data_IF_171881676684
#
_entry.id   IF_171881676684
#
_cell.length_a   1.000
_cell.length_b   1.000
_cell.length_c   1.000
_cell.angle_alpha   90.00
_cell.angle_beta   90.00
_cell.angle_gamma   90.00
#
_symmetry.space_group_name_H-M   'P 1'
#
loop_
_entity.id
_entity.type
_entity.pdbx_description
1 polymer ?
#
# COMPACT_ATOMS: atom_id res chain seq x y z
N UNK A 1 5.28 1.48 -16.38
CA UNK A 1 4.12 1.70 -17.16
C UNK A 1 3.36 0.38 -17.71
N UNK A 2 4.52 0.38 -18.99
CA UNK A 2 4.71 -0.08 -19.94
C UNK A 2 4.49 -2.05 -19.30
N UNK A 3 5.53 -2.53 -18.41
CA UNK A 3 5.26 -3.60 -17.84
C UNK A 3 3.74 -4.53 -17.48
N UNK A 4 3.09 -2.90 -16.84
CA UNK A 4 1.03 -3.93 -16.45
C UNK A 4 0.85 -3.39 -17.76
N UNK A 5 1.14 -2.75 -18.57
CA UNK A 5 -0.30 -2.68 -20.18
C UNK A 5 0.39 -4.01 -20.73
N UNK A 6 1.00 -4.73 -20.68
CA UNK A 6 1.40 -6.23 -20.90
C UNK A 6 0.76 -6.92 -20.59
N UNK A 7 0.44 -7.12 -19.46
CA UNK A 7 -0.01 -7.78 -18.57
C UNK A 7 -1.55 -8.27 -18.84
N UNK A 8 -2.28 -7.46 -18.92
CA UNK A 8 -3.72 -7.44 -19.33
C UNK A 8 -3.76 -7.75 -21.10
N UNK A 9 -3.39 -7.36 -21.79
CA UNK A 9 -3.16 -7.81 -23.29
C UNK A 9 -2.78 -9.59 -23.35
N UNK A 10 -2.11 -9.82 -22.18
CA UNK A 10 -1.60 -11.39 -22.41
C UNK A 10 -2.85 -11.86 -21.36
N UNK A 11 -3.32 -11.71 -20.23
CA UNK A 11 -4.98 -11.83 -20.52
C UNK A 11 -5.78 -12.44 -21.07
N UNK A 12 -6.11 -11.23 -22.17
CA UNK A 12 -7.27 -11.03 -22.93
C UNK A 12 -6.72 -12.27 -24.28
N UNK A 13 -5.77 -12.42 -24.82
CA UNK A 13 -4.59 -12.97 -25.50
C UNK A 13 -5.15 -14.36 -25.26
N UNK A 14 -4.62 -14.99 -23.95
CA UNK A 14 -4.45 -16.36 -23.20
C UNK A 14 -6.12 -16.90 -23.33
N UNK A 15 -7.61 -15.81 -23.13
CA UNK A 15 -8.46 -16.51 -22.95
C UNK A 15 -8.90 -16.69 -24.45
N UNK A 16 -8.63 -16.24 -25.90
CA UNK A 16 -8.63 -16.72 -26.94
C UNK A 16 -7.41 -18.10 -26.65
N UNK A 17 -6.72 -18.00 -26.63
CA UNK A 17 -6.30 -19.12 -27.02
C UNK A 17 -6.50 -20.36 -26.19
N UNK A 18 -7.14 -20.15 -25.31
CA UNK A 18 -8.18 -21.70 -24.37
C UNK A 18 -8.93 -21.64 -25.17
N UNK A 19 -9.77 -21.19 -26.02
CA UNK A 19 -11.14 -21.46 -26.99
C UNK A 19 -10.71 -22.20 -28.08
N UNK A 20 -9.33 -22.51 -27.95
CA UNK A 20 -8.40 -22.92 -29.35
C UNK A 20 -8.36 -22.06 -30.88
N UNK A 21 -8.24 -20.46 -30.19
CA UNK A 21 -8.37 -19.81 -31.18
C UNK A 21 -7.07 -18.83 -31.55
N UNK A 22 -6.72 -18.34 -33.16
CA UNK A 22 -5.46 -18.35 -33.41
C UNK A 22 -5.63 -16.25 -32.83
N UNK A 23 -4.43 -16.37 -32.20
CA UNK A 23 -4.44 -15.14 -31.58
C UNK A 23 -3.09 -14.42 -32.13
N UNK A 24 -2.93 -13.52 -33.18
CA UNK A 24 -1.91 -12.53 -33.41
C UNK A 24 -1.73 -10.99 -33.15
N UNK A 25 -0.38 -10.68 -32.68
CA UNK A 25 0.14 -9.20 -32.19
C UNK A 25 0.63 -8.93 -32.97
N UNK A 26 -0.42 -7.88 -33.61
CA UNK A 26 1.07 -6.56 -34.65
C UNK A 26 1.82 -6.04 -33.61
N UNK A 27 2.70 -6.20 -34.82
CA UNK A 27 4.67 -5.72 -34.66
C UNK A 27 4.09 -3.94 -34.33
N UNK A 28 5.04 -3.28 -33.37
CA UNK A 28 5.04 -2.01 -33.32
C UNK A 28 5.64 -1.58 -34.91
N UNK A 29 4.94 -0.93 -35.49
CA UNK A 29 5.16 0.15 -36.80
C UNK A 29 4.96 1.41 -36.87
N UNK A 30 5.23 2.20 -37.72
CA UNK A 30 5.30 3.75 -37.67
C UNK A 30 2.95 4.16 -37.21
N UNK A 31 2.56 3.23 -38.36
CA UNK A 31 1.13 3.51 -38.34
C UNK A 31 0.43 2.89 -37.12
N UNK A 32 -0.73 3.42 -36.44
CA UNK A 32 -1.87 2.85 -35.33
C UNK A 32 -2.09 1.28 -35.98
N UNK A 33 -1.94 0.59 -34.86
CA UNK A 33 -2.66 -0.92 -34.88
C UNK A 33 -3.37 -1.49 -34.01
N UNK A 34 -4.22 -2.53 -33.92
CA UNK A 34 -4.67 -2.83 -33.08
C UNK A 34 -4.35 -3.60 -32.12
N UNK A 35 -4.53 -3.78 -30.95
CA UNK A 35 -3.67 -4.70 -29.59
C UNK A 35 -3.65 -6.31 -30.08
N UNK A 36 -4.58 -6.78 -30.77
CA UNK A 36 -5.04 -7.81 -31.47
C UNK A 36 -5.60 -7.51 -32.39
N UNK A 37 -5.64 -9.47 -33.04
CA UNK A 37 -6.31 -10.01 -34.28
C UNK A 37 -6.39 -11.10 -33.51
N UNK A 38 -7.84 -11.85 -34.16
CA UNK A 38 -8.16 -13.29 -33.55
C UNK A 38 -9.21 -13.42 -34.58
N UNK A 39 -8.78 -14.90 -34.62
CA UNK A 39 -8.99 -16.13 -35.76
C UNK A 39 -10.04 -16.88 -34.87
N UNK A 40 -10.98 -17.05 -35.04
CA UNK A 40 -11.41 -18.44 -34.41
C UNK A 40 -13.46 -17.88 -34.36
N UNK A 41 -14.01 -19.37 -33.98
CA UNK A 41 -15.42 -19.10 -33.88
C UNK A 41 -16.08 -18.63 -35.10
N UNK A 42 -15.44 -18.74 -36.24
CA UNK A 42 -15.80 -18.81 -37.83
C UNK A 42 -16.00 -17.37 -38.07
N UNK A 43 -15.24 -16.29 -37.26
CA UNK A 43 -15.00 -14.88 -37.82
C UNK A 43 -13.48 -14.50 -37.12
N UNK A 44 -13.10 -13.58 -38.14
CA UNK A 44 -12.15 -12.28 -37.78
C UNK A 44 -12.22 -11.47 -36.80
N UNK A 45 -11.41 -11.25 -35.55
CA UNK A 45 -11.83 -10.19 -34.51
C UNK A 45 -10.89 -9.41 -34.69
N UNK A 46 -10.93 -7.92 -34.64
CA UNK A 46 -10.14 -6.98 -34.19
C UNK A 46 -10.66 -6.27 -33.04
N UNK A 47 -9.22 -6.69 -31.85
CA UNK A 47 -9.52 -6.18 -30.99
C UNK A 47 -8.50 -4.72 -29.97
N UNK A 48 -9.15 -3.84 -29.20
CA UNK A 48 -8.51 -3.00 -29.00
C UNK A 48 -8.78 -2.72 -27.18
N UNK A 49 -7.78 -2.77 -26.73
CA UNK A 49 -7.82 -3.18 -24.81
C UNK A 49 -7.18 -1.83 -24.50
N UNK A 50 -8.35 -1.14 -23.44
CA UNK A 50 -8.29 -0.07 -23.00
C UNK A 50 -8.02 -0.11 -21.37
N UNK A 51 -7.14 0.24 -20.75
CA UNK A 51 -6.87 -0.34 -19.21
C UNK A 51 -7.17 0.78 -18.15
N UNK A 52 -7.79 1.05 -16.88
CA UNK A 52 -8.21 1.47 -15.99
C UNK A 52 -7.56 1.23 -14.75
N UNK A 53 -7.03 2.39 -14.22
CA UNK A 53 -6.17 2.45 -12.69
C UNK A 53 -7.06 1.16 -11.96
N UNK A 54 -8.25 1.97 -11.68
CA UNK A 54 -9.58 1.69 -10.81
C UNK A 54 -11.01 1.05 -12.01
N UNK A 55 -11.58 -0.03 -10.79
CA UNK A 55 -12.67 -0.51 -11.27
C UNK A 55 -13.91 1.01 -11.24
N UNK A 56 -13.82 2.02 -10.99
CA UNK A 56 -15.24 2.64 -11.25
C UNK A 56 -15.71 3.04 -12.04
N UNK A 57 -17.28 3.30 -12.34
CA UNK A 57 -17.81 3.47 -13.18
C UNK A 57 -17.58 4.80 -13.83
N UNK A 58 -17.34 5.46 -13.04
CA UNK A 58 -16.59 7.09 -13.64
C UNK A 58 -14.94 7.08 -14.95
N UNK A 59 -14.61 6.11 -14.66
CA UNK A 59 -13.27 5.73 -15.26
C UNK A 59 -13.70 5.05 -16.26
N UNK A 60 -14.41 3.34 -15.77
CA UNK A 60 -14.56 2.67 -16.84
C UNK A 60 -15.43 2.84 -18.49
N UNK A 61 -16.59 3.76 -17.88
CA UNK A 61 -17.30 4.16 -19.14
C UNK A 61 -16.23 4.62 -20.52
N UNK A 62 -15.85 5.74 -19.91
CA UNK A 62 -15.32 6.76 -20.75
C UNK A 62 -13.94 6.07 -21.69
N UNK A 63 -13.43 5.07 -20.83
CA UNK A 63 -12.01 4.22 -21.55
C UNK A 63 -13.69 3.15 -22.83
N UNK A 64 -14.59 2.57 -21.94
CA UNK A 64 -15.23 2.02 -23.01
C UNK A 64 -16.05 2.51 -24.66
N UNK A 65 -15.62 3.89 -24.19
CA UNK A 65 -16.50 4.93 -25.24
C UNK A 65 -15.04 4.90 -26.28
N UNK A 66 -13.81 5.08 -25.68
CA UNK A 66 -12.84 5.54 -26.70
C UNK A 66 -12.41 4.10 -27.48
N UNK A 67 -12.23 2.67 -26.47
CA UNK A 67 -12.29 1.42 -26.92
C UNK A 67 -12.94 0.94 -28.12
N UNK A 68 -14.40 1.67 -28.24
CA UNK A 68 -15.40 1.10 -29.26
C UNK A 68 -14.81 1.93 -30.09
N UNK A 69 -14.43 3.11 -29.74
CA UNK A 69 -14.52 4.06 -31.61
C UNK A 69 -12.76 3.51 -32.15
N UNK A 70 -12.11 3.26 -31.38
CA UNK A 70 -11.26 2.99 -31.89
C UNK A 70 -11.22 1.73 -32.65
N UNK A 71 -11.61 0.52 -32.04
CA UNK A 71 -11.75 -0.94 -32.78
C UNK A 71 -12.56 -0.53 -33.68
N UNK A 72 -13.61 0.07 -34.30
CA UNK A 72 -14.36 0.25 -35.54
C UNK A 72 -13.38 0.98 -36.12
N UNK A 73 -12.61 2.09 -35.74
CA UNK A 73 -11.80 2.81 -37.11
C UNK A 73 -10.71 1.22 -37.24
N UNK A 74 -9.97 0.69 -36.84
CA UNK A 74 -9.40 -0.06 -36.95
C UNK A 74 -10.41 -1.19 -37.76
N UNK A 75 -11.17 -1.90 -37.37
CA UNK A 75 -11.59 -3.08 -38.05
C UNK A 75 -12.53 -2.17 -39.82
N UNK A 76 -11.98 -0.93 -40.12
CA UNK A 76 -12.66 -0.20 -41.25
C UNK A 76 -11.48 -0.69 -42.13
N UNK A 77 -10.76 -0.76 -41.65
CA UNK A 77 -9.33 -0.85 -42.18
C UNK A 77 -8.88 -2.14 -42.77
N UNK A 78 -9.28 -2.88 -42.83
CA UNK A 78 -8.97 -4.23 -43.33
C UNK A 78 -10.56 -4.47 -44.79
N UNK A 79 -9.69 -5.10 -45.30
CA UNK A 79 -10.46 -5.55 -46.72
C UNK A 79 -11.60 -6.66 -46.73
N UNK A 80 -11.38 -7.15 -45.57
CA UNK A 80 -12.27 -8.39 -45.30
C UNK A 80 -13.20 -7.53 -44.01
N UNK A 81 -14.28 -8.21 -44.10
CA UNK A 81 -15.51 -8.36 -42.87
C UNK A 81 -14.74 -9.19 -41.35
N UNK A 82 -14.38 -7.67 -40.66
CA UNK A 82 -13.82 -8.08 -39.53
C UNK A 82 -14.79 -7.58 -38.58
N UNK A 83 -14.95 -8.62 -37.38
CA UNK A 83 -16.09 -8.28 -35.97
C UNK A 83 -15.07 -6.97 -35.19
N UNK A 84 -15.08 -5.41 -34.91
CA UNK A 84 -14.51 -4.96 -33.81
C UNK A 84 -15.08 -5.27 -32.10
N UNK A 85 -13.82 -5.29 -31.62
CA UNK A 85 -14.14 -5.79 -30.38
C UNK A 85 -13.45 -4.42 -29.48
N UNK A 86 -14.03 -4.09 -28.40
CA UNK A 86 -13.64 -3.50 -27.56
C UNK A 86 -13.85 -3.76 -26.10
N UNK A 87 -12.23 -3.57 -25.63
CA UNK A 87 -12.28 -4.50 -24.35
C UNK A 87 -11.73 -3.52 -23.37
N UNK A 88 -12.38 -3.51 -21.71
CA UNK A 88 -11.93 -2.49 -21.05
C UNK A 88 -11.12 -3.65 -19.63
N UNK A 89 -9.79 -3.37 -19.27
CA UNK A 89 -9.43 -3.86 -17.89
C UNK A 89 -9.58 -3.20 -16.69
N UNK A 90 -9.34 -3.78 -15.46
CA UNK A 90 -9.10 -2.67 -14.50
C UNK A 90 -8.73 -3.69 -13.52
N UNK A 91 -8.22 -3.79 -11.99
CA UNK A 91 -7.38 -4.67 -11.47
C UNK A 91 -8.69 -5.07 -10.59
N UNK A 92 -10.02 -4.78 -10.34
CA UNK A 92 -11.09 -5.48 -10.30
C UNK A 92 -12.54 -4.64 -10.78
N UNK A 93 -13.33 -5.31 -11.00
CA UNK A 93 -14.69 -4.96 -11.46
C UNK A 93 -15.66 -5.06 -10.71
N UNK A 94 -16.61 -3.88 -10.09
CA UNK A 94 -17.46 -4.61 -9.54
C UNK A 94 -18.81 -5.17 -10.16
N UNK A 95 -19.58 -5.25 -9.64
CA UNK A 95 -21.03 -6.27 -10.71
C UNK A 95 -21.59 -5.48 -10.90
N UNK A 96 -21.98 -4.12 -10.14
CA UNK A 96 -22.78 -3.24 -10.40
C UNK A 96 -21.96 -1.98 -11.37
N UNK A 97 -20.60 -2.21 -12.03
CA UNK A 97 -20.08 -1.25 -13.23
C UNK A 97 -20.06 -2.01 -14.23
N UNK A 98 -19.90 -3.82 -13.75
CA UNK A 98 -20.11 -4.56 -15.25
C UNK A 98 -21.23 -4.08 -15.89
N UNK A 99 -22.21 -4.51 -14.83
CA UNK A 99 -23.75 -3.86 -15.68
C UNK A 99 -24.25 -2.44 -16.06
N UNK A 100 -23.56 -1.59 -15.82
CA UNK A 100 -23.37 -0.26 -16.13
C UNK A 100 -22.86 -0.42 -17.54
N UNK A 101 -22.02 -1.11 -17.79
CA UNK A 101 -20.90 -0.96 -18.77
C UNK A 101 -21.90 -2.25 -19.62
N UNK A 102 -22.39 -2.77 -19.78
CA UNK A 102 -23.34 -3.57 -20.22
C UNK A 102 -24.39 -2.44 -20.79
N UNK A 103 -25.51 -1.93 -19.93
CA UNK A 103 -26.39 -1.04 -20.58
C UNK A 103 -25.88 0.05 -21.41
N UNK A 104 -24.54 0.30 -21.24
CA UNK A 104 -24.03 1.74 -22.06
C UNK A 104 -23.55 0.97 -23.34
N UNK A 105 -23.14 -0.31 -23.57
CA UNK A 105 -22.56 -0.94 -24.64
C UNK A 105 -23.98 -1.04 -25.54
N UNK A 106 -25.12 -1.91 -25.13
CA UNK A 106 -26.04 -1.99 -25.52
C UNK A 106 -27.16 -0.51 -26.25
N UNK A 107 -26.72 0.29 -25.87
CA UNK A 107 -27.22 1.56 -26.06
C UNK A 107 -26.37 2.05 -27.12
N UNK A 108 -25.01 1.80 -27.03
CA UNK A 108 -23.86 2.84 -27.56
C UNK A 108 -23.26 2.10 -28.81
N UNK A 109 -23.44 0.89 -29.20
CA UNK A 109 -22.90 0.21 -29.46
C UNK A 109 -23.20 -1.25 -29.73
N UNK A 110 -24.89 -1.66 -29.79
CA UNK A 110 -25.77 -2.50 -30.21
C UNK A 110 -24.67 -4.02 -31.09
N UNK A 111 -24.32 -3.79 -32.43
CA UNK A 111 -23.47 -4.28 -33.23
C UNK A 111 -22.18 -5.03 -33.21
N UNK A 112 -21.48 -4.31 -31.55
CA UNK A 112 -20.26 -4.81 -31.64
C UNK A 112 -20.36 -5.57 -30.46
N UNK A 113 -18.86 -6.10 -30.31
CA UNK A 113 -18.36 -7.15 -28.77
C UNK A 113 -17.58 -5.99 -28.06
N UNK A 114 -18.48 -6.15 -26.61
CA UNK A 114 -17.76 -5.63 -25.86
C UNK A 114 -17.38 -6.41 -24.57
N UNK A 115 -15.96 -6.36 -24.22
CA UNK A 115 -15.85 -7.01 -23.43
C UNK A 115 -15.43 -6.51 -22.01
N UNK A 116 -15.28 -7.02 -21.19
CA UNK A 116 -14.93 -6.49 -19.71
C UNK A 116 -13.96 -7.74 -19.00
N UNK A 117 -12.73 -7.45 -18.40
CA UNK A 117 -11.71 -8.41 -17.66
C UNK A 117 -11.36 -7.55 -16.55
N UNK A 118 -11.35 -8.43 -15.82
CA UNK A 118 -10.01 -8.31 -14.22
C UNK A 118 -8.94 -8.94 -14.06
N UNK A 119 -8.21 -8.67 -13.19
CA UNK A 119 -7.12 -9.44 -12.64
C UNK A 119 -7.43 -10.40 -12.10
N UNK A 120 -8.78 -10.26 -10.73
CA UNK A 120 -9.57 -11.45 -10.47
C UNK A 120 -9.68 -12.64 -11.25
N UNK A 121 -10.13 -12.15 -12.79
CA UNK A 121 -10.80 -13.44 -13.64
C UNK A 121 -12.20 -13.32 -14.47
N UNK A 122 -12.98 -12.23 -13.83
CA UNK A 122 -13.64 -11.87 -14.59
C UNK A 122 -13.38 -11.86 -15.64
N UNK A 123 -14.00 -12.54 -16.58
CA UNK A 123 -14.60 -12.23 -17.89
C UNK A 123 -15.65 -12.00 -18.37
N UNK A 124 -16.26 -11.05 -18.70
CA UNK A 124 -17.56 -10.73 -19.10
C UNK A 124 -17.80 -10.16 -20.88
N UNK A 125 -18.04 -10.74 -22.22
CA UNK A 125 -18.18 -10.34 -23.27
C UNK A 125 -19.74 -10.28 -23.45
N UNK A 126 -19.55 -9.59 -24.35
CA UNK A 126 -21.25 -9.56 -24.66
C UNK A 126 -21.05 -9.03 -26.23
N UNK A 127 -21.67 -10.31 -27.19
CA UNK A 127 -22.17 -9.40 -28.67
C UNK A 127 -21.15 -10.98 -29.45
N UNK A 128 -21.53 -11.31 -30.90
CA UNK A 128 -20.94 -11.92 -31.85
C UNK A 128 -20.42 -13.55 -31.76
N UNK A 129 -20.81 -14.14 -30.39
CA UNK A 129 -20.70 -15.37 -29.43
C UNK A 129 -18.94 -15.69 -29.22
N UNK A 130 -18.78 -14.54 -28.68
CA UNK A 130 -17.18 -14.27 -27.87
C UNK A 130 -18.25 -14.52 -26.05
N UNK A 131 -19.35 -15.08 -25.78
CA UNK A 131 -20.12 -15.16 -24.87
C UNK A 131 -19.75 -16.87 -24.06
N UNK A 132 -18.78 -17.44 -24.94
CA UNK A 132 -18.26 -18.62 -24.57
C UNK A 132 -16.99 -18.35 -24.35
N UNK A 133 -16.32 -17.16 -24.39
CA UNK A 133 -14.92 -16.88 -23.45
C UNK A 133 -15.82 -16.42 -22.09
N UNK A 134 -17.30 -16.05 -21.91
CA UNK A 134 -17.29 -15.35 -20.77
C UNK A 134 -16.74 -16.86 -19.20
N UNK A 135 -16.19 -15.95 -18.60
CA UNK A 135 -15.77 -16.73 -16.92
C UNK A 135 -15.92 -15.74 -15.48
N UNK A 136 -16.94 -16.13 -15.09
CA UNK A 136 -16.89 -15.92 -13.66
C UNK A 136 -15.68 -16.38 -12.72
N UNK A 137 -15.38 -15.60 -11.80
CA UNK A 137 -14.23 -16.08 -11.54
C UNK A 137 -15.26 -17.49 -10.04
N UNK A 138 -14.44 -19.00 -10.29
CA UNK A 138 -15.39 -19.49 -9.79
C UNK A 138 -15.65 -19.55 -8.34
N UNK A 139 -16.62 -19.41 -7.61
CA UNK A 139 -17.60 -19.37 -6.31
C UNK A 139 -16.10 -20.11 -5.34
N UNK A 140 -15.35 -21.36 -5.66
CA UNK A 140 -14.62 -21.90 -4.82
C UNK A 140 -13.58 -21.20 -5.08
N UNK A 141 -12.98 -21.00 -6.28
CA UNK A 141 -11.79 -20.49 -6.91
C UNK A 141 -11.87 -18.94 -6.81
N UNK A 142 -13.15 -18.38 -5.98
CA UNK A 142 -13.20 -17.23 -5.65
C UNK A 142 -13.43 -17.30 -4.35
N UNK A 143 -13.59 -18.29 -3.46
CA UNK A 143 -13.40 -18.45 -2.39
C UNK A 143 -12.35 -18.97 -1.91
N UNK A 144 -11.35 -19.72 -2.48
CA UNK A 144 -9.65 -19.87 -2.52
C UNK A 144 -9.23 -18.51 -2.73
N UNK A 145 -9.75 -17.56 -3.92
CA UNK A 145 -9.08 -16.48 -4.31
C UNK A 145 -9.68 -15.05 -3.29
N UNK A 146 -10.81 -15.89 -2.36
CA UNK A 146 -11.22 -14.47 -1.43
C UNK A 146 -10.66 -15.10 0.03
N UNK A 147 -9.81 -16.39 -0.25
CA UNK A 147 -9.46 -16.61 1.15
C UNK A 147 -7.66 -16.03 0.71
N UNK A 148 -7.54 -15.96 -0.41
CA UNK A 148 -6.16 -15.79 -0.95
C UNK A 148 -5.95 -14.10 -1.50
N UNK A 149 -7.13 -13.02 -1.52
CA UNK A 149 -7.28 -11.94 -1.96
C UNK A 149 -8.23 -11.27 -2.06
N UNK A 150 -9.64 -11.77 -0.82
CA UNK A 150 -10.48 -11.17 0.56
C UNK A 150 -9.71 -11.13 1.55
N UNK A 151 -8.24 -11.46 1.66
CA UNK A 151 -7.03 -10.55 2.32
C UNK A 151 -7.08 -9.08 2.03
N UNK A 152 -8.31 -8.56 1.86
CA UNK A 152 -8.19 -6.90 2.76
C UNK A 152 -7.02 -6.93 3.48
N UNK A 153 -5.87 -6.13 2.94
CA UNK A 153 -3.92 -5.85 3.57
C UNK A 153 -4.94 -4.11 3.96
N UNK A 154 -6.20 -3.78 3.89
CA UNK A 154 -6.57 -2.84 4.79
C UNK A 154 -6.56 -3.10 6.40
N UNK A 155 -6.86 -4.18 6.60
CA UNK A 155 -6.52 -4.16 8.35
C UNK A 155 -5.14 -4.84 9.17
N UNK A 156 -4.29 -5.77 7.96
CA UNK A 156 -3.42 -6.49 8.47
C UNK A 156 -2.35 -5.36 8.85
N UNK A 157 -2.32 -4.32 8.60
CA UNK A 157 -1.25 -2.84 8.59
C UNK A 157 -2.21 -1.52 9.14
N UNK A 158 -3.32 -2.08 9.98
CA UNK A 158 -4.04 -0.80 10.99
C UNK A 158 -3.14 -0.77 12.09
N UNK A 159 -3.47 0.20 12.75
CA UNK A 159 -3.11 0.93 13.98
C UNK A 159 -1.92 -0.34 15.11
N UNK A 160 -3.18 -0.92 15.49
CA UNK A 160 -3.62 -1.71 16.49
C UNK A 160 -2.58 -2.86 16.08
N UNK A 161 -2.87 -3.18 14.70
CA UNK A 161 -1.86 -4.61 14.09
C UNK A 161 -0.34 -4.16 13.78
N UNK A 162 0.08 -3.12 13.47
CA UNK A 162 1.12 -2.89 12.96
C UNK A 162 2.27 -3.11 14.52
N UNK A 163 1.28 -2.35 15.70
CA UNK A 163 2.23 -2.25 16.64
C UNK A 163 1.67 -3.60 17.52
N UNK A 164 0.80 -4.44 17.09
CA UNK A 164 1.06 -5.92 17.63
C UNK A 164 2.20 -6.93 16.77
N UNK A 165 2.29 -6.26 15.49
CA UNK A 165 3.07 -6.72 14.63
C UNK A 165 4.93 -6.61 15.13
N UNK A 166 5.24 -5.30 15.61
CA UNK A 166 6.60 -4.70 16.35
C UNK A 166 6.69 -5.55 17.61
N UNK A 167 5.49 -5.92 18.29
CA UNK A 167 5.73 -7.04 19.73
C UNK A 167 6.31 -8.03 19.25
N UNK A 168 5.43 -8.66 17.79
CA UNK A 168 5.96 -10.23 17.56
C UNK A 168 7.83 -10.47 17.18
N UNK A 169 8.45 -9.24 16.45
CA UNK A 169 9.73 -8.82 15.98
C UNK A 169 10.69 -8.54 17.29
N UNK A 170 9.77 -8.11 18.11
CA UNK A 170 10.87 -7.37 19.32
C UNK A 170 11.90 -8.33 20.06
N UNK A 171 11.84 -9.40 19.94
CA UNK A 171 12.68 -10.30 20.46
C UNK A 171 14.05 -10.42 19.46
N UNK A 172 13.45 -10.03 17.83
CA UNK A 172 14.67 -10.16 17.20
C UNK A 172 15.44 -8.49 16.40
N UNK A 173 15.04 -7.75 17.17
CA UNK A 173 15.05 -6.16 17.29
C UNK A 173 16.11 -5.86 18.46
N UNK A 174 17.03 -5.10 18.34
CA UNK A 174 18.00 -4.75 19.66
C UNK A 174 16.80 -3.38 20.69
N UNK A 175 17.10 -3.91 22.06
CA UNK A 175 16.27 -3.07 22.89
C UNK A 175 16.25 -1.46 21.92
N UNK A 176 17.38 -0.87 22.19
CA UNK A 176 17.81 0.38 21.96
C UNK A 176 17.43 1.01 20.50
N UNK A 177 16.88 0.08 19.78
CA UNK A 177 16.00 0.61 18.27
C UNK A 177 14.96 -0.20 18.02
N UNK A 178 13.63 -0.73 19.26
CA UNK A 178 12.55 -1.23 19.11
C UNK A 178 11.82 -1.48 21.15
N UNK A 179 10.90 -0.38 20.78
CA UNK A 179 10.43 -0.47 22.57
C UNK A 179 9.15 -0.79 22.65
N UNK A 180 9.26 -2.33 22.70
CA UNK A 180 8.30 -3.73 22.97
C UNK A 180 8.45 -4.56 24.22
N UNK A 181 7.27 -4.80 24.96
CA UNK A 181 7.30 -6.11 25.32
C UNK A 181 8.37 -7.24 24.93
N UNK A 182 9.18 -7.97 25.50
CA UNK A 182 10.26 -9.06 25.09
C UNK A 182 9.82 -10.31 25.35
N UNK A 183 8.95 -11.32 24.27
CA UNK A 183 8.63 -12.42 24.86
C UNK A 183 7.83 -13.31 23.75
N UNK A 184 8.30 -14.65 23.79
CA UNK A 184 7.72 -15.70 23.14
C UNK A 184 5.66 -15.49 23.84
N UNK A 185 5.10 -15.64 22.60
CA UNK A 185 4.27 -16.12 23.00
C UNK A 185 3.09 -17.05 22.49
N UNK A 186 2.56 -17.30 23.50
CA UNK A 186 1.92 -19.35 22.56
C UNK A 186 0.89 -18.73 22.00
N UNK A 187 0.37 -17.76 22.03
CA UNK A 187 -1.25 -17.51 21.77
C UNK A 187 -1.60 -16.25 21.90
N UNK A 188 -2.96 -16.25 21.09
CA UNK A 188 -3.73 -14.75 20.79
C UNK A 188 -3.87 -13.71 22.34
N UNK A 189 -3.90 -14.44 22.93
CA UNK A 189 -4.55 -14.50 24.83
C UNK A 189 -3.30 -13.38 25.05
N UNK A 190 -2.16 -14.33 25.13
CA UNK A 190 -0.74 -13.87 25.60
C UNK A 190 0.21 -12.67 24.84
N UNK A 191 -0.35 -12.77 23.47
CA UNK A 191 -0.21 -11.64 22.48
C UNK A 191 -1.04 -10.15 22.99
N UNK A 192 -2.46 -10.38 23.37
CA UNK A 192 -3.08 -9.57 23.59
C UNK A 192 -2.46 -8.86 25.13
N UNK A 193 -2.34 -9.03 26.11
CA UNK A 193 -1.88 -9.21 27.14
C UNK A 193 -0.35 -7.93 27.77
N UNK A 194 0.32 -8.48 26.45
CA UNK A 194 1.19 -8.11 26.27
C UNK A 194 1.38 -6.33 25.64
N UNK A 195 0.56 -7.18 24.45
CA UNK A 195 0.79 -5.49 23.73
C UNK A 195 -0.22 -4.65 24.04
N UNK A 196 -1.14 -4.89 25.22
CA UNK A 196 -2.06 -4.07 26.16
C UNK A 196 -3.10 -3.98 25.10
N UNK A 197 -3.93 -4.87 24.52
CA UNK A 197 -5.14 -4.60 23.10
C UNK A 197 -6.35 -5.82 23.69
N UNK A 198 -7.17 -5.71 23.20
CA UNK A 198 -8.35 -6.79 23.64
C UNK A 198 -7.74 -7.99 22.83
N UNK A 199 -8.32 -8.94 23.72
CA UNK A 199 -8.15 -10.70 23.21
C UNK A 199 -8.55 -10.65 21.83
N UNK A 200 -10.00 -10.08 21.41
CA UNK A 200 -10.28 -9.86 20.01
C UNK A 200 -9.64 -9.51 18.79
N UNK A 201 -8.66 -8.34 19.26
CA UNK A 201 -7.88 -7.70 18.43
C UNK A 201 -6.87 -8.81 18.19
N UNK A 202 -6.32 -9.01 18.96
CA UNK A 202 -4.80 -10.09 19.12
C UNK A 202 -5.45 -11.32 18.23
N UNK A 203 -6.50 -12.55 18.65
CA UNK A 203 -7.26 -13.29 17.68
C UNK A 203 -7.37 -12.93 16.34
N UNK A 204 -8.03 -12.04 16.05
CA UNK A 204 -8.21 -11.41 14.63
C UNK A 204 -6.72 -11.20 13.99
N UNK A 205 -6.08 -10.43 14.75
CA UNK A 205 -4.67 -10.45 13.58
C UNK A 205 -3.70 -11.94 13.55
N UNK A 206 -3.94 -12.52 14.65
CA UNK A 206 -3.20 -14.04 14.50
C UNK A 206 -4.07 -14.89 13.33
N UNK A 207 -4.90 -14.68 13.45
CA UNK A 207 -5.95 -15.80 12.62
C UNK A 207 -5.60 -14.77 11.19
N UNK A 208 -5.16 -13.80 10.81
CA UNK A 208 -5.10 -13.27 9.96
C UNK A 208 -3.59 -13.72 8.83
N UNK A 209 -2.80 -13.73 10.56
CA UNK A 209 -1.24 -14.02 9.56
C UNK A 209 -0.97 -15.36 9.28
N UNK A 210 -2.19 -16.36 10.27
CA UNK A 210 -2.10 -17.71 9.80
C UNK A 210 -2.68 -18.11 8.32
N UNK A 211 -3.88 -17.39 8.54
CA UNK A 211 -4.10 -17.45 6.49
C UNK A 211 -3.31 -16.76 5.88
N UNK A 212 -2.17 -16.19 6.66
CA UNK A 212 -1.44 -15.33 6.13
C UNK A 212 -0.17 -15.86 5.31
N UNK A 213 -0.25 -17.21 5.71
CA UNK A 213 1.28 -18.09 5.77
C UNK A 213 1.83 -17.52 6.37
N UNK A 214 2.29 -16.49 7.29
CA UNK A 214 3.11 -15.35 8.21
C UNK A 214 3.30 -15.87 9.55
N UNK A 215 2.32 -17.22 9.77
CA UNK A 215 2.71 -17.52 10.93
C UNK A 215 2.47 -19.12 10.73
N UNK A 216 3.28 -20.19 11.39
CA UNK A 216 3.09 -21.33 11.46
C UNK A 216 2.00 -22.13 12.20
N UNK A 217 0.59 -22.79 11.91
CA UNK A 217 -0.07 -22.87 12.97
C UNK A 217 0.33 -24.20 13.86
N UNK A 218 1.30 -24.95 13.51
CA UNK A 218 2.42 -26.10 13.78
C UNK A 218 3.04 -25.60 14.57
N UNK A 219 3.79 -24.55 15.43
CA UNK A 219 4.58 -24.55 16.13
C UNK A 219 4.09 -23.97 17.50
N UNK A 220 5.05 -24.51 18.67
CA UNK A 220 4.42 -24.21 19.76
C UNK A 220 4.27 -22.54 20.17
N UNK A 221 4.61 -21.90 19.55
CA UNK A 221 4.65 -19.99 19.82
C UNK A 221 4.37 -19.53 18.13
N UNK A 222 3.69 -18.13 18.30
CA UNK A 222 3.53 -17.19 17.29
C UNK A 222 4.35 -17.02 16.74
N UNK A 223 5.26 -17.77 15.81
CA UNK A 223 6.68 -16.98 15.23
C UNK A 223 6.19 -16.55 14.01
N UNK A 224 7.18 -15.41 13.31
CA UNK A 224 6.53 -14.64 12.58
C UNK A 224 7.54 -15.64 11.36
N UNK A 225 7.06 -16.18 10.11
CA UNK A 225 7.75 -16.86 9.21
C UNK A 225 7.29 -15.80 7.94
N UNK A 226 8.28 -16.01 6.77
CA UNK A 226 8.41 -15.15 5.69
C UNK A 226 8.35 -13.63 6.03
N UNK A 227 9.02 -13.24 7.02
CA UNK A 227 9.23 -12.19 7.33
C UNK A 227 9.86 -11.25 6.22
N UNK A 228 10.61 -11.22 5.24
CA UNK A 228 11.13 -10.49 4.38
C UNK A 228 10.21 -10.24 3.37
N UNK A 229 9.07 -11.14 2.97
CA UNK A 229 7.64 -10.72 2.27
C UNK A 229 6.91 -9.75 3.28
N UNK A 230 6.56 -9.96 4.46
CA UNK A 230 5.71 -9.57 5.03
C UNK A 230 6.18 -7.88 5.54
N UNK A 231 7.67 -7.73 5.33
CA UNK A 231 7.87 -6.50 5.74
C UNK A 231 8.03 -5.56 3.99
N UNK A 232 8.15 -5.90 3.31
CA UNK A 232 8.28 -5.54 1.83
C UNK A 232 6.69 -5.27 1.43
N UNK A 233 5.76 -6.10 2.12
CA UNK A 233 3.93 -5.52 1.50
C UNK A 233 3.69 -4.69 3.26
N UNK A 234 4.83 -4.63 4.07
CA UNK A 234 4.44 -3.17 4.69
C UNK A 234 4.65 -2.40 4.45
N UNK A 235 5.84 -2.14 3.56
CA UNK A 235 6.45 -1.31 2.68
C UNK A 235 5.65 -0.32 1.99
N UNK A 236 5.05 -1.21 1.38
CA UNK A 236 4.48 -0.97 -0.17
C UNK A 236 2.64 -0.54 0.60
N UNK A 237 2.59 -0.24 1.75
CA UNK A 237 1.01 -0.24 2.58
C UNK A 237 0.81 1.23 2.61
N UNK A 238 0.24 2.13 1.94
CA UNK A 238 0.10 3.60 2.26
C UNK A 238 -1.32 4.16 2.58
N UNK A 239 -1.21 4.35 3.54
CA UNK A 239 -2.19 5.74 4.13
C UNK A 239 -1.74 6.91 3.74
N UNK A 240 -2.72 8.00 3.64
CA UNK A 240 -2.54 9.49 3.31
C UNK A 240 -1.50 9.79 4.24
N UNK A 241 -0.62 10.78 4.40
CA UNK A 241 0.12 11.61 5.43
C UNK A 241 -0.60 12.79 5.33
N UNK A 242 -0.41 13.28 6.92
CA UNK A 242 -0.80 14.78 6.76
C UNK A 242 0.63 15.20 7.63
N UNK A 243 0.94 16.22 6.64
CA UNK A 243 2.17 17.00 6.64
C UNK A 243 1.51 18.32 6.82
N UNK A 244 2.65 19.36 7.71
CA UNK A 244 2.25 20.67 7.64
C UNK A 244 3.78 21.25 8.09
N UNK A 245 4.32 21.77 6.76
CA UNK A 245 5.58 22.80 6.91
C UNK A 245 5.75 24.08 8.12
N UNK A 246 6.56 23.68 8.82
CA UNK A 246 6.83 24.61 9.91
C UNK A 246 7.86 25.22 9.69
N UNK A 247 8.16 26.55 10.43
CA UNK A 247 9.55 27.58 10.64
C UNK A 247 9.61 27.82 11.96
N UNK A 248 10.99 27.77 12.40
CA UNK A 248 11.30 28.42 14.08
C UNK A 248 10.91 30.22 13.53
N UNK A 249 9.85 30.19 15.19
CA UNK A 249 9.60 32.28 15.53
C UNK A 249 11.08 32.32 15.93
N UNK A 250 11.95 31.82 16.27
CA UNK A 250 13.19 32.68 16.16
C UNK A 250 14.55 31.41 15.92
N UNK A 251 15.63 31.43 14.85
CA UNK A 251 16.19 30.59 14.23
C UNK A 251 16.90 29.95 15.45
N UNK A 252 16.60 28.11 15.02
CA UNK A 252 17.48 27.82 15.99
C UNK A 252 18.47 26.61 15.34
N UNK A 253 19.43 26.55 15.89
CA UNK A 253 19.88 25.01 15.42
C UNK A 253 19.48 24.02 15.16
N UNK A 254 19.13 22.97 14.42
CA UNK A 254 19.07 21.50 14.61
C UNK A 254 18.95 20.92 15.65
N UNK A 255 20.18 20.96 15.75
CA UNK A 255 20.29 20.21 17.72
C UNK A 255 19.44 20.74 18.54
N UNK A 256 19.03 22.20 18.85
CA UNK A 256 17.90 22.54 20.00
C UNK A 256 16.34 21.84 19.33
N UNK A 257 16.03 20.96 18.67
CA UNK A 257 15.14 20.20 18.20
C UNK A 257 14.54 18.57 19.27
N UNK A 258 16.06 18.27 19.49
CA UNK A 258 16.29 17.25 20.19
C UNK A 258 16.19 17.60 21.61
N UNK A 259 16.84 18.80 21.68
CA UNK A 259 16.74 19.80 23.02
C UNK A 259 15.12 19.99 23.95
N UNK A 260 14.34 20.23 22.76
CA UNK A 260 13.47 20.62 22.95
C UNK A 260 11.95 19.24 23.12
N UNK A 261 12.24 18.49 22.43
CA UNK A 261 11.63 17.08 22.17
C UNK A 261 12.10 16.52 23.83
N UNK A 262 12.96 16.28 24.17
CA UNK A 262 14.06 16.19 25.38
C UNK A 262 12.82 16.51 26.69
N UNK A 263 13.10 17.85 26.64
CA UNK A 263 12.34 18.68 27.85
C UNK A 263 10.77 18.32 27.76
N UNK A 264 10.24 18.36 26.44
CA UNK A 264 8.51 18.33 26.40
C UNK A 264 8.70 16.97 27.07
N UNK A 265 8.81 16.42 26.48
CA UNK A 265 8.90 14.50 27.09
C UNK A 265 9.45 14.49 28.42
N UNK A 266 10.43 15.14 29.29
CA UNK A 266 10.19 15.07 31.11
C UNK A 266 9.38 15.93 31.51
N UNK A 267 8.88 17.25 30.87
CA UNK A 267 7.51 17.74 31.38
C UNK A 267 6.49 16.74 31.58
N UNK A 268 6.30 15.92 30.50
CA UNK A 268 4.94 14.99 30.86
C UNK A 268 5.10 13.72 31.63
N UNK A 269 6.05 13.62 32.63
CA UNK A 269 6.65 12.70 33.57
C UNK A 269 6.99 13.73 34.65
N UNK A 270 6.32 15.20 35.06
CA UNK A 270 6.48 15.97 36.00
C UNK A 270 5.65 15.20 37.03
N UNK A 271 5.99 15.65 38.47
CA UNK A 271 4.95 15.24 39.17
C UNK A 271 4.40 16.26 40.08
N UNK A 272 2.70 16.03 39.21
CA UNK A 272 1.77 17.19 39.48
C UNK A 272 0.65 17.47 38.37
N UNK A 273 1.31 16.69 37.07
CA UNK A 273 0.50 16.44 35.81
C UNK A 273 -0.68 15.75 36.61
N UNK A 274 -1.88 15.47 36.54
CA UNK A 274 -2.98 14.84 36.64
C UNK A 274 -2.55 13.64 35.51
N UNK A 275 -3.34 12.42 35.48
CA UNK A 275 -3.78 11.48 34.40
C UNK A 275 -4.27 11.46 33.55
N UNK A 276 -5.28 12.69 33.43
CA UNK A 276 -6.28 13.09 32.65
C UNK A 276 -5.56 14.10 32.14
N UNK A 277 -4.17 14.98 32.38
CA UNK A 277 -4.04 16.31 31.47
C UNK A 277 -2.56 15.23 30.67
N UNK A 278 -1.95 14.37 31.30
CA UNK A 278 -0.93 13.31 30.47
C UNK A 278 -1.79 12.83 29.30
N UNK A 279 -2.42 12.39 29.17
CA UNK A 279 -3.32 11.75 28.11
C UNK A 279 -4.05 12.61 27.10
N UNK A 280 -4.32 14.37 27.98
CA UNK A 280 -4.50 15.38 26.95
C UNK A 280 -3.25 15.96 26.18
N UNK A 281 -1.97 15.45 26.60
CA UNK A 281 -1.03 16.30 26.05
C UNK A 281 -0.48 15.15 24.89
N UNK A 282 -0.55 15.35 23.38
CA UNK A 282 -0.15 14.59 22.33
C UNK A 282 1.66 14.13 22.47
N UNK A 283 1.79 12.84 21.54
CA UNK A 283 2.69 12.51 22.07
C UNK A 283 3.29 12.64 21.09
N UNK A 284 4.90 13.06 21.25
CA UNK A 284 5.85 13.88 19.96
C UNK A 284 7.21 12.78 19.61
N UNK A 285 7.24 12.92 18.43
CA UNK A 285 8.60 11.82 18.57
C UNK A 285 9.53 11.91 17.36
N UNK A 286 10.73 12.52 17.37
CA UNK A 286 11.75 12.49 16.10
C UNK A 286 11.09 11.01 14.48
N UNK A 287 11.00 11.66 14.00
CA UNK A 287 10.58 10.69 12.46
C UNK A 287 11.12 10.81 11.39
N UNK A 288 11.08 9.80 10.32
CA UNK A 288 12.54 9.48 9.34
C UNK A 288 13.37 10.00 9.20
N UNK A 289 14.29 10.61 8.78
CA UNK A 289 15.82 10.77 8.45
C UNK A 289 16.26 11.38 9.82
N UNK A 290 15.50 12.47 10.46
CA UNK A 290 15.51 12.93 11.57
C UNK A 290 15.87 12.08 12.85
N UNK A 291 14.74 10.95 12.68
CA UNK A 291 14.97 9.84 13.46
C UNK A 291 16.50 8.77 13.41
N UNK A 292 16.45 8.71 11.75
CA UNK A 292 18.00 7.48 11.03
C UNK A 292 18.79 8.31 11.60
N UNK A 293 19.22 9.40 11.89
CA UNK A 293 20.21 9.73 12.23
C UNK A 293 20.08 10.26 13.99
N UNK A 294 19.63 10.23 14.58
CA UNK A 294 19.39 9.97 16.24
C UNK A 294 19.55 8.25 16.47
N UNK A 295 19.15 7.61 16.02
CA UNK A 295 19.29 6.31 16.35
C UNK A 295 20.55 5.43 15.91
N UNK A 296 21.59 7.02 14.99
CA UNK A 296 22.77 6.04 14.44
C UNK A 296 22.93 5.80 12.99
N UNK A 297 22.05 5.88 12.52
CA UNK A 297 21.88 5.30 11.02
C UNK A 297 21.45 6.20 9.96
N UNK A 298 21.85 7.33 10.20
CA UNK A 298 21.60 8.50 9.21
C UNK A 298 22.89 8.06 8.24
N UNK A 299 22.18 8.66 6.92
CA UNK A 299 22.98 8.43 5.80
C UNK A 299 22.86 9.34 4.72
N UNK A 300 21.63 10.16 4.80
CA UNK A 300 21.23 11.04 3.83
C UNK A 300 20.81 11.99 4.62
N UNK A 301 21.48 13.26 4.12
CA UNK A 301 21.79 14.47 4.66
C UNK A 301 21.16 15.71 3.96
N UNK A 302 20.35 16.84 4.70
CA UNK A 302 19.79 17.85 3.98
C UNK A 302 18.04 18.03 3.71
N UNK A 303 17.37 16.82 4.39
CA UNK A 303 16.13 16.77 4.43
C UNK A 303 15.88 17.36 5.53
N UNK A 304 14.64 18.44 5.89
CA UNK A 304 14.50 18.84 6.81
C UNK A 304 14.09 18.26 8.01
N UNK A 305 14.36 18.14 9.06
CA UNK A 305 13.80 17.09 10.26
C UNK A 305 12.37 16.80 10.11
N UNK A 306 11.62 15.85 10.37
CA UNK A 306 10.13 15.45 10.66
C UNK A 306 9.96 14.99 12.42
N UNK A 307 8.80 15.71 12.10
CA UNK A 307 8.31 16.02 14.15
C UNK A 307 7.22 14.59 13.90
N UNK A 308 6.94 13.67 14.35
CA UNK A 308 5.80 13.36 14.63
C UNK A 308 5.45 13.94 15.82
N UNK A 309 4.18 14.30 15.31
CA UNK A 309 2.58 14.72 16.40
C UNK A 309 1.37 13.96 16.18
N UNK A 310 0.98 13.31 17.17
CA UNK A 310 -0.19 12.17 17.36
C UNK A 310 -1.46 12.85 17.22
N UNK A 311 -1.49 14.21 17.24
CA UNK A 311 -3.03 15.02 16.75
C UNK A 311 -1.83 16.18 16.44
N UNK A 312 -2.74 17.27 15.52
CA UNK A 312 -2.06 18.63 15.35
C UNK A 312 -2.22 19.53 16.82
N UNK A 313 -1.21 20.19 17.19
CA UNK A 313 -1.73 21.13 18.86
C UNK A 313 -0.78 22.28 18.22
N UNK A 314 -2.00 23.50 18.03
CA UNK A 314 -1.04 24.87 17.75
C UNK A 314 -0.35 24.84 18.92
N UNK A 315 -0.40 24.55 20.20
CA UNK A 315 0.18 24.94 21.57
C UNK A 315 1.26 24.56 22.10
N UNK A 316 1.35 23.12 21.27
CA UNK A 316 2.53 22.29 21.34
C UNK A 316 4.11 22.92 20.42
N UNK A 317 2.88 23.50 18.95
CA UNK A 317 3.81 24.23 18.15
C UNK A 317 4.36 25.70 18.92
N UNK A 318 3.39 26.48 19.39
CA UNK A 318 4.00 27.32 19.88
C UNK A 318 5.42 27.25 21.22
N UNK A 319 4.89 26.44 21.95
CA UNK A 319 6.16 26.15 22.95
C UNK A 319 7.52 25.30 22.11
N UNK A 320 7.33 24.72 20.82
CA UNK A 320 8.37 24.34 20.42
C UNK A 320 8.79 25.66 19.76
N UNK A 321 8.10 26.73 19.74
CA UNK A 321 8.62 27.86 19.24
C UNK A 321 8.90 27.85 17.35
N UNK A 322 7.90 27.16 16.86
CA UNK A 322 7.59 26.46 15.70
C UNK A 322 6.28 27.49 15.31
N UNK A 323 6.12 27.87 14.28
CA UNK A 323 5.09 28.21 13.50
C UNK A 323 4.94 27.32 11.92
N UNK A 324 3.56 27.55 11.09
CA UNK A 324 2.71 27.17 10.17
C UNK A 324 3.05 28.26 8.87
N UNK A 325 2.84 29.48 9.77
CA UNK A 325 2.82 31.08 8.73
C UNK A 325 3.99 31.08 8.12
N UNK A 326 4.19 30.98 6.82
CA UNK A 326 5.16 31.75 5.88
C UNK A 326 6.25 30.15 5.55
N UNK A 327 5.72 29.57 6.00
CA UNK A 327 6.69 27.69 5.89
C UNK A 327 6.54 26.92 4.59
N UNK A 328 5.65 27.69 3.88
CA UNK A 328 4.89 26.93 2.59
C UNK A 328 6.32 27.12 1.72
N UNK A 329 6.80 27.28 1.58
CA UNK A 329 8.12 27.83 0.60
C UNK A 329 9.25 27.33 1.08
N UNK A 330 9.97 27.29 2.61
CA UNK A 330 11.17 27.36 2.64
C UNK A 330 10.83 26.99 4.49
N UNK A 331 10.44 25.71 4.52
CA UNK A 331 10.01 25.14 6.29
C UNK A 331 11.89 24.47 6.84
N UNK A 332 11.81 24.71 7.80
CA UNK A 332 12.67 24.70 8.69
C UNK A 332 12.57 22.86 9.42
N UNK A 333 11.60 22.52 9.43
CA UNK A 333 10.97 21.12 9.60
C UNK A 333 9.48 21.04 9.10
N UNK A 334 9.28 20.09 9.19
CA UNK A 334 7.56 19.37 9.00
C UNK A 334 7.34 18.80 10.66
N UNK A 335 5.82 19.12 10.63
CA UNK A 335 5.58 18.18 11.74
C UNK A 335 4.31 17.53 10.89
N UNK A 336 4.56 15.72 10.81
CA UNK A 336 3.71 14.75 10.69
C UNK A 336 2.30 14.30 11.84
N UNK A 337 1.50 14.28 11.02
CA UNK A 337 0.67 13.11 11.90
C UNK A 337 0.42 11.96 11.54
N UNK A 338 0.96 11.04 12.17
CA UNK A 338 1.07 9.45 11.78
C UNK A 338 0.08 9.14 11.78
N UNK A 339 -0.75 8.15 10.77
CA UNK A 339 -1.99 7.70 10.01
C UNK A 339 -2.14 6.13 10.96
N UNK A 340 -1.10 5.74 12.17
CA UNK A 340 -1.01 5.07 12.63
C UNK A 340 -0.62 5.64 13.84
N UNK A 341 -0.72 6.19 14.89
CA UNK A 341 -0.12 6.33 15.81
C UNK A 341 0.18 5.61 17.41
N UNK A 342 -0.67 4.86 17.41
CA UNK A 342 -0.04 3.58 18.16
C UNK A 342 0.98 2.89 17.64
N UNK A 343 0.96 2.06 16.83
CA UNK A 343 2.27 1.83 16.07
C UNK A 343 3.42 2.38 15.98
N UNK A 344 3.14 3.91 16.20
CA UNK A 344 4.19 4.84 16.16
C UNK A 344 4.81 4.82 17.60
N UNK A 345 4.00 5.47 18.22
CA UNK A 345 4.78 6.16 19.65
C UNK A 345 4.76 4.76 20.92
N UNK A 346 3.97 4.13 20.77
CA UNK A 346 4.39 2.50 21.69
C UNK A 346 5.52 2.14 21.66
N UNK A 347 5.83 1.85 20.17
CA UNK A 347 7.06 1.38 19.84
C UNK A 347 8.63 2.27 20.14
N UNK A 348 8.02 3.43 20.38
CA UNK A 348 8.96 5.21 20.10
C UNK A 348 10.20 4.68 21.33
N UNK A 349 11.64 4.81 21.17
CA UNK A 349 12.55 4.96 21.83
C UNK A 349 13.27 6.29 22.15
N UNK A 350 14.10 6.21 23.81
CA UNK A 350 14.25 7.36 23.92
C UNK A 350 16.19 6.72 23.89
N UNK A 351 16.52 8.04 22.55
CA UNK A 351 17.87 7.91 22.28
C UNK A 351 18.39 8.99 22.77
N UNK A 352 19.86 9.21 23.81
CA UNK A 352 20.22 10.26 24.33
C UNK A 352 19.16 11.43 25.12
N UNK A 353 18.17 10.89 25.60
CA UNK A 353 16.97 11.80 25.85
C UNK A 353 16.26 12.37 25.07
N UNK A 354 16.29 11.70 23.97
CA UNK A 354 15.59 12.44 22.84
C UNK A 354 14.53 11.10 22.60
N UNK A 355 13.37 11.46 22.42
CA UNK A 355 12.29 10.61 21.65
C UNK A 355 12.26 10.40 20.35
N UNK A 356 12.40 8.93 19.80
CA UNK A 356 12.40 8.84 18.32
C UNK A 356 11.54 7.46 17.73
N UNK A 357 10.97 7.22 16.99
CA UNK A 357 9.76 6.53 16.11
C UNK A 357 11.11 4.95 15.77
N UNK A 358 10.70 4.21 16.51
CA UNK A 358 11.55 3.09 16.32
C UNK A 358 11.70 3.03 14.64
N UNK A 359 13.38 1.82 14.78
CA UNK A 359 13.74 1.80 13.49
C UNK A 359 13.49 1.06 12.39
N UNK A 360 12.36 0.20 12.94
CA UNK A 360 11.08 -0.16 11.91
C UNK A 360 10.17 0.79 10.85
N UNK A 361 10.21 1.48 11.97
CA UNK A 361 8.78 2.87 11.61
C UNK A 361 10.07 3.30 10.53
N UNK A 362 10.76 4.25 11.18
CA UNK A 362 12.34 4.51 9.76
C UNK A 362 12.41 4.16 8.84
N UNK A 363 12.24 2.73 8.41
CA UNK A 363 12.40 2.11 7.42
C UNK A 363 11.66 2.10 6.56
N UNK A 364 10.29 1.88 7.00
CA UNK A 364 8.96 1.87 6.12
C UNK A 364 8.59 3.15 6.05
N UNK A 365 8.89 4.47 6.69
CA UNK A 365 9.00 6.22 6.34
C UNK A 365 9.74 6.26 5.06
N UNK A 366 11.39 6.07 5.26
CA UNK A 366 12.40 6.15 4.17
C UNK A 366 11.79 5.53 3.31
N UNK A 367 11.62 4.29 2.99
CA UNK A 367 11.52 3.35 2.19
C UNK A 367 11.50 4.02 0.45
N UNK A 368 10.64 4.64 0.15
CA UNK A 368 10.58 5.36 -0.61
C UNK A 368 9.86 6.80 -0.83
N UNK A 369 10.72 6.92 0.02
CA UNK A 369 10.72 8.65 0.21
C UNK A 369 12.10 9.24 -0.94
N UNK A 370 11.18 10.70 -1.93
CA UNK A 370 11.85 11.08 -2.63
C UNK A 370 13.15 11.74 -2.51
N UNK A 371 13.65 11.68 -1.93
CA UNK A 371 14.64 12.36 -1.12
C UNK A 371 15.74 11.40 -0.81
N UNK A 372 16.15 10.56 -2.10
CA UNK A 372 17.25 9.26 -2.12
C UNK A 372 16.81 8.21 -0.58
N UNK A 373 15.51 8.14 -0.14
CA UNK A 373 14.67 7.43 0.72
C UNK A 373 15.16 5.78 0.58
N UNK A 374 15.11 5.20 -0.54
CA UNK A 374 15.82 3.73 -0.58
C UNK A 374 17.23 3.83 0.13
N UNK A 375 18.32 4.51 -0.43
CA UNK A 375 19.59 4.59 0.03
C UNK A 375 19.60 4.32 1.33
N UNK A 376 18.18 5.42 2.30
CA UNK A 376 18.59 5.41 3.69
C UNK A 376 17.52 3.85 4.64
N UNK A 377 17.06 3.48 3.60
CA UNK A 377 16.04 2.08 4.13
C UNK A 377 16.91 1.39 3.77
N UNK A 378 17.92 0.84 2.56
CA UNK A 378 18.84 0.35 2.25
C UNK A 378 19.70 0.04 3.37
N UNK A 379 20.34 1.30 4.18
CA UNK A 379 21.65 1.10 5.31
C UNK A 379 20.82 0.90 6.42
N UNK A 380 19.72 1.02 6.90
CA UNK A 380 18.40 0.29 8.28
C UNK A 380 19.23 -1.10 7.71
N UNK A 381 18.16 -1.37 6.96
CA UNK A 381 17.92 -2.80 6.70
C UNK A 381 19.57 -3.80 6.47
N UNK A 382 20.83 -3.22 6.36
CA UNK A 382 21.86 -3.90 6.49
C UNK A 382 22.31 -3.83 7.36
N UNK A 383 21.95 -3.11 8.36
CA UNK A 383 22.23 -2.86 10.14
C UNK A 383 21.78 -3.25 10.51
N UNK A 384 20.74 -2.85 10.87
CA UNK A 384 19.69 -3.19 11.64
C UNK A 384 18.78 -4.01 11.58
N UNK A 385 18.25 -4.52 10.57
CA UNK A 385 17.12 -5.42 10.19
C UNK A 385 17.54 -6.96 9.58
N UNK A 386 18.93 -6.32 9.66
CA UNK A 386 19.73 -7.78 8.44
C UNK A 386 19.44 -9.64 8.75
N UNK A 387 19.26 -9.64 9.83
CA UNK A 387 18.68 -10.94 11.06
C UNK A 387 17.57 -11.22 10.39
N UNK A 388 16.34 -10.28 10.22
CA UNK A 388 15.10 -10.03 9.99
C UNK A 388 15.19 -10.69 8.50
N UNK A 389 15.72 -9.77 7.69
CA UNK A 389 15.96 -9.76 6.26
C UNK A 389 16.43 -11.01 5.51
N UNK A 390 17.23 -11.96 6.42
CA UNK A 390 18.02 -12.88 5.67
C UNK A 390 16.95 -14.21 5.14
N UNK A 391 16.54 -14.40 4.05
CA UNK A 391 15.87 -15.67 4.18
C UNK A 391 16.85 -16.90 5.02
N UNK A 392 15.87 -17.30 5.44
CA UNK A 392 16.16 -18.88 6.43
C UNK A 392 16.14 -19.77 5.36
N UNK A 393 16.69 -20.14 4.54
CA UNK A 393 16.73 -21.34 3.72
C UNK A 393 16.29 -22.37 4.13
#
# INVERSE_FOLDING_TARGET
MAVAEQDLERLVAEAFRRASWRVHRPRPGGAPQPDLIVEGGGSKYVVEIKRSSEGRRDRVIPLLSQAILEAQAFARQFPEAVVPVAVVGAQHLPPAVVDAAQRYADRVAPQMVVGLVDAEGLREFWGQGLEVLNARPSSKEHRARRRIAGRRLPHLFSDLNQWMLKVLLAESIPVNLLSAPRARYRNPTELARAAGVSVMSAFRLVRQLENDGFVDPGEESLELVRIPELLSRWSAWREPIQEFPVRWLVKRDPAAVAALLSSYSAGAASVGDSAAERRRRPRVCLGLFAAADALGFGFVHGVPPHIYMERFDPGVLQRFGLSVEGAEHSPDAFIRIPPNPEAVFRAAVIKDGVPCADVLQVWLDVSDHPSRGKAQADEIARRALGTLLKENK
#
